data_IF_034093611182
#
_entry.id   IF_034093611182
#
_cell.length_a   1.000
_cell.length_b   1.000
_cell.length_c   1.000
_cell.angle_alpha   90.00
_cell.angle_beta   90.00
_cell.angle_gamma   90.00
#
_symmetry.space_group_name_H-M   'P 1'
#
loop_
_entity.id
_entity.type
_entity.pdbx_description
1 polymer ?
#
# COMPACT_ATOMS: atom_id res chain seq x y z
N UNK A 1 39.70 -32.12 -6.74
CA UNK A 1 40.10 -31.06 -6.31
C UNK A 1 39.51 -29.62 -6.95
N UNK A 2 38.72 -29.85 -7.79
CA UNK A 2 38.45 -28.28 -8.45
C UNK A 2 37.21 -28.13 -7.36
N UNK A 3 35.86 -28.99 -7.14
CA UNK A 3 34.91 -29.03 -6.61
C UNK A 3 35.12 -27.90 -4.88
N UNK A 4 36.21 -28.85 -4.33
CA UNK A 4 36.52 -28.36 -3.05
C UNK A 4 37.02 -26.77 -3.05
N UNK A 5 37.92 -26.92 -4.60
CA UNK A 5 38.52 -25.02 -4.28
C UNK A 5 37.28 -23.92 -4.63
N UNK A 6 36.71 -24.58 -5.15
CA UNK A 6 34.99 -23.60 -5.43
C UNK A 6 34.31 -23.54 -4.50
N UNK A 7 34.38 -24.68 -3.82
CA UNK A 7 33.81 -23.80 -2.39
C UNK A 7 34.27 -23.19 -1.30
N UNK A 8 35.36 -23.85 -1.38
CA UNK A 8 36.17 -22.73 -0.54
C UNK A 8 36.05 -21.11 -0.60
N UNK A 9 36.55 -20.53 -1.77
CA UNK A 9 36.25 -19.40 -2.44
C UNK A 9 34.65 -18.88 -1.97
N UNK A 10 33.53 -19.29 -2.27
CA UNK A 10 32.65 -19.39 -2.13
C UNK A 10 31.92 -19.00 -0.62
N UNK A 11 32.68 -19.70 0.19
CA UNK A 11 32.89 -19.61 1.40
C UNK A 11 33.36 -18.38 2.05
N UNK A 12 34.33 -18.04 1.64
CA UNK A 12 35.38 -16.78 2.07
C UNK A 12 34.39 -15.67 1.71
N UNK A 13 33.91 -15.84 -0.02
CA UNK A 13 32.90 -14.58 -0.44
C UNK A 13 32.02 -14.31 0.66
N UNK A 14 31.00 -15.55 1.18
CA UNK A 14 30.11 -15.29 1.83
C UNK A 14 30.49 -15.13 3.19
N UNK A 15 30.91 -15.02 3.96
CA UNK A 15 32.00 -14.63 5.06
C UNK A 15 32.49 -13.15 5.30
N UNK A 16 32.86 -12.82 4.05
CA UNK A 16 33.38 -11.40 3.29
C UNK A 16 32.31 -10.73 3.33
N UNK A 17 31.13 -11.14 3.15
CA UNK A 17 30.12 -10.23 2.62
C UNK A 17 29.21 -9.83 4.15
N UNK A 18 28.99 -11.17 4.99
CA UNK A 18 28.49 -10.90 6.25
C UNK A 18 29.39 -10.09 7.29
N UNK A 19 31.00 -10.21 7.30
CA UNK A 19 31.63 -9.36 8.03
C UNK A 19 31.48 -7.59 7.69
N UNK A 20 31.07 -7.42 6.88
CA UNK A 20 31.25 -6.37 5.68
C UNK A 20 30.16 -5.79 6.40
N UNK A 21 28.69 -6.38 5.98
CA UNK A 21 27.41 -5.48 6.84
C UNK A 21 27.83 -5.65 8.16
N UNK A 22 28.13 -6.46 8.35
CA UNK A 22 27.78 -6.05 10.14
C UNK A 22 28.93 -5.13 10.72
N UNK A 23 29.96 -4.90 10.20
CA UNK A 23 30.80 -3.68 10.65
C UNK A 23 29.64 -2.25 9.73
N UNK A 24 29.10 -2.15 8.60
CA UNK A 24 28.55 -0.92 8.21
C UNK A 24 27.53 -0.87 9.09
N UNK A 25 26.47 -1.71 9.76
CA UNK A 25 25.29 -1.63 10.33
C UNK A 25 26.21 -0.86 12.16
N UNK A 26 27.10 -1.57 12.37
CA UNK A 26 28.43 -1.42 13.53
C UNK A 26 28.10 0.56 13.39
N UNK A 27 28.64 1.05 12.19
CA UNK A 27 29.24 1.77 11.68
C UNK A 27 28.12 3.44 11.84
N UNK A 28 26.95 2.39 11.23
CA UNK A 28 25.97 3.17 11.30
C UNK A 28 24.80 3.59 12.94
N UNK A 29 25.20 2.67 13.43
CA UNK A 29 24.57 2.93 15.38
C UNK A 29 25.53 4.03 16.05
N UNK A 30 26.74 4.05 15.85
CA UNK A 30 27.50 5.15 16.60
C UNK A 30 27.13 6.34 15.57
N UNK A 31 26.48 6.38 14.82
CA UNK A 31 26.00 7.98 13.72
C UNK A 31 24.53 8.71 15.15
N UNK A 32 25.16 9.89 14.91
CA UNK A 32 24.29 10.27 16.20
C UNK A 32 22.72 10.98 15.30
N UNK A 33 22.83 11.05 13.95
CA UNK A 33 21.67 11.33 13.02
C UNK A 33 20.81 9.92 12.88
N UNK A 34 21.89 8.64 12.69
CA UNK A 34 20.77 7.54 12.62
C UNK A 34 20.07 7.01 14.21
N UNK A 35 20.72 7.47 14.97
CA UNK A 35 20.31 7.16 16.81
C UNK A 35 19.08 8.44 16.87
N UNK A 36 19.25 9.48 16.29
CA UNK A 36 18.38 10.24 16.37
C UNK A 36 16.85 9.80 15.89
N UNK A 37 17.14 9.47 14.69
CA UNK A 37 15.91 8.71 13.74
C UNK A 37 15.17 7.28 14.37
N UNK A 38 16.34 6.50 14.86
CA UNK A 38 15.86 5.09 15.43
C UNK A 38 14.97 6.04 16.93
N UNK A 39 15.39 6.58 17.86
CA UNK A 39 14.43 6.99 18.82
C UNK A 39 13.41 8.27 18.40
N UNK A 40 13.58 8.79 17.70
CA UNK A 40 12.10 9.35 17.12
C UNK A 40 11.15 8.69 16.54
N UNK A 41 11.45 7.34 15.65
CA UNK A 41 10.66 6.63 14.53
C UNK A 41 9.24 5.84 15.43
N UNK A 42 9.67 5.74 16.87
CA UNK A 42 8.42 5.11 17.35
C UNK A 42 7.03 5.99 17.63
N UNK A 43 7.18 7.16 17.63
CA UNK A 43 6.44 8.90 17.27
C UNK A 43 5.44 8.19 16.26
N UNK A 44 6.27 7.86 14.82
CA UNK A 44 5.44 7.82 13.63
C UNK A 44 4.97 6.49 13.32
N UNK A 45 5.57 5.93 13.76
CA UNK A 45 4.68 4.21 13.24
C UNK A 45 3.41 4.17 13.59
N UNK A 46 2.65 3.07 12.51
CA UNK A 46 1.08 2.95 12.97
C UNK A 46 1.07 1.76 12.50
N UNK A 47 0.46 0.66 13.67
CA UNK A 47 0.42 -0.50 13.52
C UNK A 47 -1.08 -0.19 12.68
N UNK A 48 -1.15 -1.72 11.88
CA UNK A 48 -2.29 -2.47 10.60
C UNK A 48 -3.36 -2.50 12.04
N UNK A 49 -4.50 -2.38 11.25
CA UNK A 49 -5.69 -3.15 12.05
C UNK A 49 -6.41 -4.17 10.86
N UNK A 50 -6.36 -5.16 11.47
CA UNK A 50 -7.02 -6.09 10.97
C UNK A 50 -8.69 -5.84 10.60
N UNK A 51 -9.39 -6.61 9.54
CA UNK A 51 -10.78 -6.32 9.34
C UNK A 51 -11.36 -6.62 10.14
N UNK A 52 -12.71 -6.60 10.62
CA UNK A 52 -13.61 -7.27 11.55
C UNK A 52 -14.58 -7.98 10.72
N UNK A 53 -15.44 -9.09 11.05
CA UNK A 53 -16.05 -9.75 10.11
C UNK A 53 -16.89 -10.33 11.50
N UNK A 54 -17.98 -10.24 11.46
CA UNK A 54 -19.36 -10.45 11.86
C UNK A 54 -20.35 -10.84 11.10
N UNK A 55 -21.24 -11.73 11.66
CA UNK A 55 -22.71 -12.35 10.63
C UNK A 55 -22.41 -11.82 9.17
N UNK A 56 -21.15 -12.26 8.48
CA UNK A 56 -21.32 -12.59 6.96
C UNK A 56 -21.25 -10.96 6.66
N UNK A 57 -20.28 -9.75 7.38
CA UNK A 57 -20.41 -8.78 6.95
C UNK A 57 -18.84 -8.46 7.54
N UNK A 58 -18.29 -7.37 7.08
CA UNK A 58 -16.72 -7.53 7.34
C UNK A 58 -16.56 -5.65 7.10
N UNK A 59 -15.70 -5.06 7.82
CA UNK A 59 -15.21 -4.12 7.91
C UNK A 59 -13.44 -3.96 7.72
N UNK A 60 -13.44 -3.06 6.50
CA UNK A 60 -12.04 -3.39 6.30
C UNK A 60 -11.07 -3.08 7.30
N UNK A 61 -10.01 -3.84 7.22
CA UNK A 61 -8.65 -3.23 7.92
C UNK A 61 -8.01 -2.45 7.78
N UNK A 62 -7.24 -1.70 8.16
CA UNK A 62 -6.10 -0.41 8.07
C UNK A 62 -4.83 -0.83 7.94
N UNK A 63 -3.83 -0.62 6.45
CA UNK A 63 -2.44 -0.71 6.51
C UNK A 63 -1.81 0.10 8.25
N UNK A 64 -0.53 -0.51 8.66
CA UNK A 64 0.39 0.33 9.21
C UNK A 64 1.52 0.58 8.28
N UNK A 65 1.81 1.52 8.91
CA UNK A 65 3.43 1.84 8.69
C UNK A 65 4.77 1.76 9.30
N UNK A 66 5.19 1.81 9.34
CA UNK A 66 6.88 1.48 10.18
C UNK A 66 8.04 2.37 9.87
N UNK A 67 8.37 3.41 10.23
CA UNK A 67 9.74 4.12 10.01
C UNK A 67 11.31 2.98 9.33
N UNK A 68 11.56 3.14 8.31
CA UNK A 68 12.44 2.31 7.64
C UNK A 68 13.72 3.34 8.44
N UNK A 69 14.15 3.43 9.42
CA UNK A 69 15.47 3.78 9.74
C UNK A 69 16.56 3.97 9.16
N UNK A 70 16.87 3.18 8.59
CA UNK A 70 18.24 3.28 6.92
C UNK A 70 18.09 3.63 5.98
N UNK A 71 17.05 3.79 5.66
CA UNK A 71 16.39 4.54 4.11
C UNK A 71 16.11 5.85 4.53
N UNK A 72 15.55 6.47 5.58
CA UNK A 72 15.26 7.82 6.66
C UNK A 72 17.03 8.21 6.61
N UNK A 73 17.55 7.35 7.33
CA UNK A 73 18.93 7.84 7.31
C UNK A 73 19.65 8.01 6.23
N UNK A 74 19.48 7.59 4.75
CA UNK A 74 20.10 7.73 3.76
C UNK A 74 19.61 9.11 3.14
N UNK A 75 17.70 9.70 3.46
CA UNK A 75 17.47 10.41 3.18
C UNK A 75 17.73 11.82 3.57
N UNK A 76 18.17 11.42 5.01
CA UNK A 76 18.21 12.61 5.67
C UNK A 76 19.72 12.53 5.87
N UNK A 77 20.51 12.17 5.82
CA UNK A 77 22.19 12.16 5.81
C UNK A 77 22.97 13.78 5.27
N UNK A 78 22.54 14.49 4.27
CA UNK A 78 22.91 15.55 3.74
C UNK A 78 22.59 16.75 4.51
N UNK A 79 21.22 16.55 5.46
CA UNK A 79 20.82 17.72 6.01
C UNK A 79 21.40 17.53 7.24
N UNK A 80 22.38 16.60 7.92
CA UNK A 80 22.74 16.23 8.75
C UNK A 80 22.05 16.23 10.16
N UNK A 81 20.78 16.41 10.33
CA UNK A 81 19.75 16.26 11.06
C UNK A 81 18.16 15.82 11.20
N UNK A 82 17.76 15.19 11.81
CA UNK A 82 16.58 14.73 12.03
C UNK A 82 15.01 15.86 11.56
N UNK A 83 14.70 15.24 10.52
CA UNK A 83 13.37 16.13 9.68
C UNK A 83 12.51 14.80 9.62
N UNK A 84 11.22 15.06 9.90
CA UNK A 84 10.16 14.05 10.21
C UNK A 84 9.74 14.28 8.48
N UNK A 85 9.76 15.13 7.74
CA UNK A 85 9.40 14.79 6.51
C UNK A 85 10.48 14.19 5.47
N UNK A 86 11.40 13.97 5.79
CA UNK A 86 11.93 12.79 5.07
C UNK A 86 12.34 11.39 5.18
N UNK A 87 11.31 11.13 6.33
CA UNK A 87 11.25 9.88 7.19
C UNK A 87 10.63 9.05 5.98
N UNK A 88 11.14 7.79 5.82
CA UNK A 88 11.02 6.42 4.49
C UNK A 88 10.17 6.16 5.50
N UNK A 89 8.95 4.86 4.93
CA UNK A 89 7.85 4.11 5.28
C UNK A 89 8.36 2.84 4.68
N UNK A 90 7.72 1.61 6.01
CA UNK A 90 7.80 0.22 4.91
C UNK A 90 6.07 0.25 5.22
N UNK A 91 5.96 -0.56 4.59
CA UNK A 91 3.88 -0.69 5.00
C UNK A 91 4.06 -2.19 5.74
N UNK A 92 3.00 -2.05 6.52
CA UNK A 92 2.19 -3.43 7.00
C UNK A 92 1.39 -3.71 6.88
N UNK A 93 0.67 -5.26 6.53
CA UNK A 93 -0.64 -5.44 6.24
C UNK A 93 -1.21 -6.20 7.30
N UNK A 94 -2.58 -5.98 7.22
CA UNK A 94 -3.41 -6.64 7.78
C UNK A 94 -3.43 -7.93 7.46
N UNK A 95 -3.36 -9.62 8.75
CA UNK A 95 -3.62 -10.60 8.15
C UNK A 95 -5.18 -11.06 8.08
N UNK A 96 -6.16 -10.15 8.47
CA UNK A 96 -7.49 -10.53 7.79
C UNK A 96 -7.78 -8.85 7.11
N UNK A 97 -8.22 -9.45 5.33
CA UNK A 97 -7.99 -8.92 4.57
C UNK A 97 -9.48 -8.68 3.93
N UNK A 98 -9.76 -7.61 3.24
CA UNK A 98 -11.17 -8.34 2.22
C UNK A 98 -10.79 -8.77 1.31
N UNK A 99 -9.27 -9.26 0.68
CA UNK A 99 -9.37 -9.79 -0.59
C UNK A 99 -9.18 -11.37 -0.37
N UNK A 100 -9.13 -11.81 1.13
CA UNK A 100 -8.69 -12.77 1.53
C UNK A 100 -10.14 -13.46 2.06
N UNK A 101 -10.97 -12.35 2.24
CA UNK A 101 -12.59 -12.49 2.54
C UNK A 101 -13.99 -12.11 1.61
N UNK A 102 -13.64 -12.60 0.53
CA UNK A 102 -14.57 -11.87 -1.05
C UNK A 102 -15.94 -12.20 -0.55
N UNK A 103 -16.29 -13.63 0.01
CA UNK A 103 -17.70 -14.04 0.12
C UNK A 103 -18.48 -13.31 1.34
N UNK A 104 -17.47 -11.95 2.09
CA UNK A 104 -18.37 -10.86 3.05
C UNK A 104 -18.73 -9.77 2.27
N UNK A 105 -19.90 -9.25 3.06
CA UNK A 105 -20.43 -7.99 2.30
C UNK A 105 -19.39 -7.05 3.70
N UNK A 106 -19.15 -5.64 2.11
CA UNK A 106 -18.53 -5.02 3.04
C UNK A 106 -19.55 -4.24 4.04
N UNK A 107 -19.87 -3.62 5.34
CA UNK A 107 -20.48 -3.43 5.42
C UNK A 107 -20.36 -1.72 5.88
N UNK A 108 -19.24 -1.40 6.28
CA UNK A 108 -19.19 0.27 6.35
C UNK A 108 -17.49 0.79 6.40
N UNK A 109 -16.87 1.36 6.04
CA UNK A 109 -15.59 1.67 6.25
C UNK A 109 -15.07 1.86 7.38
N UNK A 110 -13.57 1.19 7.72
CA UNK A 110 -13.34 1.90 8.89
C UNK A 110 -13.20 2.89 9.46
N UNK A 111 -13.29 2.87 10.84
CA UNK A 111 -13.61 4.10 11.32
C UNK A 111 -12.36 5.05 11.61
N UNK A 112 -11.47 4.39 12.01
CA UNK A 112 -10.03 5.02 12.15
C UNK A 112 -10.04 6.03 10.79
N UNK A 113 -10.26 5.55 9.64
CA UNK A 113 -9.79 6.30 8.54
C UNK A 113 -10.89 7.12 8.15
N UNK A 114 -10.54 8.25 8.15
CA UNK A 114 -11.02 9.63 8.30
C UNK A 114 -11.32 10.08 6.65
N UNK A 115 -12.20 8.70 6.11
CA UNK A 115 -12.53 8.99 4.51
C UNK A 115 -13.90 8.85 4.50
N UNK A 116 -14.50 9.24 3.19
CA UNK A 116 -16.00 9.12 2.86
C UNK A 116 -15.47 8.12 1.57
N UNK A 117 -16.81 7.17 1.18
CA UNK A 117 -16.18 6.71 0.36
C UNK A 117 -18.03 7.54 -0.75
N UNK A 118 -18.19 7.74 -1.48
CA UNK A 118 -19.13 7.97 -2.74
C UNK A 118 -19.06 6.50 -3.33
N UNK A 119 -20.87 6.30 -3.45
CA UNK A 119 -21.39 5.43 -4.56
C UNK A 119 -22.42 6.03 -4.88
N UNK A 120 -22.28 5.55 -6.31
CA UNK A 120 -22.91 6.74 -6.92
C UNK A 120 -23.88 5.64 -8.31
N UNK A 121 -24.90 5.68 -8.52
CA UNK A 121 -25.56 5.73 -9.40
C UNK A 121 -24.69 5.92 -10.90
N UNK A 122 -25.01 5.07 -12.01
CA UNK A 122 -24.55 5.79 -13.07
C UNK A 122 -24.79 6.97 -14.09
N UNK A 123 -24.12 8.14 -14.07
CA UNK A 123 -24.84 9.62 -14.54
C UNK A 123 -23.86 10.24 -14.96
N UNK A 124 -23.50 10.50 -16.65
CA UNK A 124 -23.13 11.41 -16.97
C UNK A 124 -22.36 12.37 -16.77
N UNK A 125 -23.21 13.04 -16.13
CA UNK A 125 -22.90 14.56 -15.47
C UNK A 125 -22.32 14.85 -14.01
N UNK A 126 -22.82 13.72 -13.19
CA UNK A 126 -22.39 13.25 -12.11
C UNK A 126 -20.73 13.10 -11.77
N UNK A 127 -20.40 11.78 -12.77
CA UNK A 127 -18.61 11.53 -13.22
C UNK A 127 -18.10 12.42 -13.27
N UNK A 128 -18.60 13.34 -14.58
CA UNK A 128 -17.52 14.19 -15.18
C UNK A 128 -17.47 15.41 -13.75
N UNK A 129 -18.52 15.55 -12.95
CA UNK A 129 -18.09 16.79 -11.65
C UNK A 129 -17.51 15.42 -11.20
N UNK A 130 -17.08 14.65 -10.47
CA UNK A 130 -16.56 13.83 -9.69
C UNK A 130 -14.78 14.17 -10.22
N UNK A 131 -14.84 13.55 -11.47
CA UNK A 131 -13.78 13.77 -12.31
C UNK A 131 -12.95 14.91 -12.39
N UNK A 132 -13.65 16.19 -12.63
CA UNK A 132 -13.05 17.59 -13.18
C UNK A 132 -12.68 18.05 -11.69
N UNK A 133 -12.75 17.53 -10.03
CA UNK A 133 -12.94 17.54 -8.79
C UNK A 133 -11.28 16.80 -8.31
N UNK A 134 -11.38 15.79 -9.28
CA UNK A 134 -10.99 14.49 -8.60
C UNK A 134 -11.05 14.30 -7.23
N UNK A 135 -12.58 13.65 -6.96
CA UNK A 135 -12.77 13.13 -6.48
C UNK A 135 -13.88 11.72 -6.80
N UNK A 136 -12.58 10.79 -5.71
CA UNK A 136 -12.88 9.36 -5.62
C UNK A 136 -14.34 8.65 -5.80
N UNK A 137 -14.94 7.86 -6.76
CA UNK A 137 -16.35 7.01 -6.18
C UNK A 137 -16.71 6.10 -6.53
N UNK A 138 -17.18 5.40 -6.14
CA UNK A 138 -17.63 3.80 -6.72
C UNK A 138 -18.76 3.95 -7.40
N UNK A 139 -18.77 3.37 -8.37
CA UNK A 139 -20.30 3.47 -9.44
C UNK A 139 -20.73 2.39 -9.27
N UNK A 140 -22.29 2.02 -9.26
CA UNK A 140 -23.10 1.03 -8.79
C UNK A 140 -23.70 0.89 -10.18
N UNK A 141 -23.50 -0.19 -11.53
CA UNK A 141 -24.34 -0.25 -12.56
C UNK A 141 -25.66 -1.20 -11.97
N UNK A 142 -26.85 -1.00 -12.83
CA UNK A 142 -27.82 -1.56 -12.60
C UNK A 142 -27.71 -2.38 -13.80
N UNK A 143 -27.84 -3.94 -13.35
CA UNK A 143 -27.69 -4.80 -14.41
C UNK A 143 -28.93 -5.52 -14.75
N UNK A 144 -29.75 -5.02 -13.72
CA UNK A 144 -31.11 -5.61 -14.61
C UNK A 144 -31.46 -4.88 -15.54
N UNK A 145 -31.37 -3.78 -15.80
CA UNK A 145 -31.97 -3.06 -16.72
C UNK A 145 -31.29 -3.19 -18.22
N UNK A 146 -30.65 -4.52 -18.22
CA UNK A 146 -30.07 -4.99 -19.33
C UNK A 146 -30.26 -6.15 -19.83
N UNK A 147 -31.66 -5.56 -20.76
CA UNK A 147 -32.16 -6.57 -21.80
C UNK A 147 -31.38 -7.81 -22.01
N UNK A 148 -31.61 -8.94 -22.41
CA UNK A 148 -30.92 -10.02 -22.29
C UNK A 148 -30.25 -10.05 -24.13
N UNK A 149 -30.55 -9.45 -25.06
CA UNK A 149 -30.65 -9.95 -26.67
C UNK A 149 -29.97 -8.55 -27.37
N UNK A 150 -29.58 -7.77 -26.92
CA UNK A 150 -28.53 -6.42 -27.26
C UNK A 150 -27.21 -6.06 -26.82
N UNK A 151 -26.58 -6.85 -26.31
CA UNK A 151 -26.45 -7.15 -25.08
C UNK A 151 -24.82 -7.18 -24.55
N UNK A 152 -24.38 -7.83 -25.61
CA UNK A 152 -22.59 -8.31 -25.55
C UNK A 152 -21.98 -6.99 -25.77
N UNK A 153 -22.45 -6.44 -26.82
CA UNK A 153 -21.76 -4.85 -27.51
C UNK A 153 -22.24 -3.82 -26.61
N UNK A 154 -23.28 -3.87 -25.80
CA UNK A 154 -23.33 -2.97 -25.03
C UNK A 154 -22.82 -2.77 -23.77
N UNK A 155 -22.62 -3.96 -22.81
CA UNK A 155 -22.24 -4.32 -21.89
C UNK A 155 -20.57 -4.69 -22.07
N UNK A 156 -20.60 -4.75 -23.33
CA UNK A 156 -18.63 -4.63 -23.51
C UNK A 156 -18.75 -3.35 -23.88
N UNK A 157 -19.47 -2.69 -24.47
CA UNK A 157 -19.22 -0.99 -24.55
C UNK A 157 -19.23 -0.38 -23.02
N UNK A 158 -20.01 -0.42 -22.14
CA UNK A 158 -20.12 -0.33 -21.16
C UNK A 158 -18.92 -0.79 -20.10
N UNK A 159 -18.62 -1.94 -20.18
CA UNK A 159 -17.47 -2.20 -19.48
C UNK A 159 -16.09 -1.73 -19.63
N UNK A 160 -15.93 -1.14 -20.90
CA UNK A 160 -14.92 -0.74 -21.58
C UNK A 160 -14.69 0.86 -20.96
N UNK A 161 -16.34 1.41 -20.87
CA UNK A 161 -16.02 3.26 -20.74
C UNK A 161 -15.62 2.72 -18.86
N UNK A 162 -15.87 1.84 -18.13
CA UNK A 162 -15.54 1.71 -17.00
C UNK A 162 -14.37 0.99 -17.00
N UNK A 163 -13.65 0.48 -17.33
CA UNK A 163 -11.96 0.28 -18.01
C UNK A 163 -10.97 1.53 -17.65
N UNK A 164 -11.82 2.50 -18.80
CA UNK A 164 -11.21 3.57 -19.20
C UNK A 164 -11.22 5.00 -17.68
N UNK A 165 -12.34 4.42 -17.35
CA UNK A 165 -12.94 5.45 -15.71
C UNK A 165 -11.87 4.81 -14.96
N UNK A 166 -11.72 3.38 -14.60
CA UNK A 166 -10.95 2.94 -13.53
C UNK A 166 -10.01 3.10 -14.20
N UNK A 167 -9.24 3.30 -15.24
CA UNK A 167 -7.64 3.45 -15.43
C UNK A 167 -7.77 5.05 -15.18
N UNK A 168 -8.40 5.83 -15.47
CA UNK A 168 -8.42 7.43 -14.77
C UNK A 168 -8.34 7.74 -13.75
N UNK A 169 -9.21 6.79 -13.29
CA UNK A 169 -9.34 6.94 -11.31
C UNK A 169 -7.90 6.52 -10.80
N UNK A 170 -7.04 5.78 -11.91
CA UNK A 170 -6.06 5.17 -11.09
C UNK A 170 -4.78 5.66 -11.59
N UNK A 171 -4.89 6.76 -12.60
CA UNK A 171 -4.10 7.77 -12.53
C UNK A 171 -4.06 8.98 -12.47
N UNK A 172 -4.87 9.25 -10.88
CA UNK A 172 -4.92 10.11 -10.40
C UNK A 172 -5.23 10.04 -8.97
N UNK A 173 -5.24 8.61 -8.35
CA UNK A 173 -4.77 8.68 -7.40
C UNK A 173 -3.26 8.10 -7.06
#
# INVERSE_FOLDING_TARGET
MKHFRNLGILAIAAFSFFYTEKIANLTLDKNELYQSIKEESSKYNEEYIDAFIEDGHIVPGLNGKTVNIKNSFYNMKDLNAFNSYYLIYDTSYPEITIENNKDKIVERGNEYKKSVSFILEYNENIIKYFKDNNIEASILVNVENFNKNEKLEQVNNEVNKYKELESLINKYS
#
